data_IF_084594346246
#
_entry.id   IF_084594346246
#
_cell.length_a   1.000
_cell.length_b   1.000
_cell.length_c   1.000
_cell.angle_alpha   90.00
_cell.angle_beta   90.00
_cell.angle_gamma   90.00
#
_symmetry.space_group_name_H-M   'P 1'
#
loop_
_entity.id
_entity.type
_entity.pdbx_description
1 polymer ?
#
# COMPACT_ATOMS: atom_id res chain seq x y z
N UNK A 1 14.24 14.48 4.11
CA UNK A 1 13.46 13.31 4.63
C UNK A 1 12.95 12.53 3.38
N UNK A 2 13.89 11.10 2.80
CA UNK A 2 13.39 11.28 1.71
C UNK A 2 12.97 9.50 1.68
N UNK A 3 11.36 9.39 0.81
CA UNK A 3 11.09 7.95 0.33
C UNK A 3 11.28 6.61 0.90
N UNK A 4 10.88 6.66 2.33
CA UNK A 4 10.58 5.29 3.32
C UNK A 4 9.22 4.82 2.20
N UNK A 5 8.61 5.30 0.81
CA UNK A 5 7.61 4.51 0.03
C UNK A 5 8.47 4.08 -1.25
N UNK A 6 9.76 4.24 -1.64
CA UNK A 6 10.09 4.26 -2.54
C UNK A 6 11.08 3.06 -2.70
N UNK A 7 11.67 3.06 -1.36
CA UNK A 7 12.55 1.83 -1.03
C UNK A 7 12.57 0.37 -1.29
N UNK A 8 11.45 -0.03 -0.40
CA UNK A 8 11.30 -1.52 -0.90
C UNK A 8 10.84 -1.81 -2.30
N UNK A 9 10.43 -0.68 -3.62
CA UNK A 9 10.17 -1.10 -4.50
C UNK A 9 11.54 -1.33 -5.11
N UNK A 10 12.79 -0.13 -5.04
CA UNK A 10 13.63 -0.02 -5.54
C UNK A 10 14.39 -1.35 -5.34
N UNK A 11 14.27 -1.48 -3.81
CA UNK A 11 15.10 -3.19 -3.22
C UNK A 11 14.27 -4.51 -4.57
N UNK A 12 12.81 -4.40 -4.48
CA UNK A 12 12.40 -5.55 -5.37
C UNK A 12 13.19 -5.34 -6.59
N UNK A 13 13.12 -4.02 -7.27
CA UNK A 13 13.42 -4.07 -8.65
C UNK A 13 14.97 -3.99 -9.36
N UNK A 14 15.87 -4.54 -7.57
CA UNK A 14 17.18 -5.03 -7.96
C UNK A 14 17.14 -6.18 -8.11
N UNK A 15 16.74 -6.71 -7.38
CA UNK A 15 15.95 -8.52 -7.23
C UNK A 15 15.66 -8.93 -8.97
N UNK A 16 14.44 -8.90 -9.22
CA UNK A 16 13.47 -9.12 -10.44
C UNK A 16 12.30 -8.40 -10.45
N UNK A 17 12.09 -8.08 -11.73
CA UNK A 17 10.61 -8.39 -12.20
C UNK A 17 9.66 -8.99 -11.38
N UNK A 18 10.34 -10.24 -10.96
CA UNK A 18 9.00 -10.92 -9.98
C UNK A 18 8.66 -10.61 -8.72
N UNK A 19 9.85 -10.28 -8.36
CA UNK A 19 10.05 -9.42 -6.75
C UNK A 19 9.01 -8.40 -6.65
N UNK A 20 9.04 -7.58 -7.54
CA UNK A 20 8.07 -6.07 -8.00
C UNK A 20 6.66 -6.38 -7.68
N UNK A 21 6.72 -7.46 -8.98
CA UNK A 21 5.36 -7.98 -8.56
C UNK A 21 4.45 -8.72 -7.25
N UNK A 22 5.19 -9.39 -6.63
CA UNK A 22 5.12 -9.77 -5.31
C UNK A 22 4.85 -8.84 -4.81
N UNK A 23 5.58 -7.78 -4.40
CA UNK A 23 5.39 -6.55 -3.98
C UNK A 23 4.55 -5.74 -3.63
N UNK A 24 3.46 -5.71 -5.16
CA UNK A 24 2.68 -5.35 -5.65
C UNK A 24 1.71 -5.91 -5.24
N UNK A 25 1.51 -7.00 -5.62
CA UNK A 25 0.23 -7.96 -4.87
C UNK A 25 0.15 -7.61 -3.29
N UNK A 26 1.49 -8.25 -2.71
CA UNK A 26 1.22 -7.97 -0.99
C UNK A 26 0.95 -6.58 -0.87
N UNK A 27 1.10 -5.14 -1.02
CA UNK A 27 0.47 -4.40 -0.76
C UNK A 27 -0.74 -4.27 -1.10
N UNK A 28 -1.38 -4.76 -2.80
CA UNK A 28 -2.95 -4.97 -2.86
C UNK A 28 -3.80 -5.42 -1.38
N UNK A 29 -3.11 -6.66 -1.53
CA UNK A 29 -4.13 -7.57 -0.27
C UNK A 29 -4.03 -6.51 0.99
N UNK A 30 -2.92 -6.01 1.44
CA UNK A 30 -2.82 -4.65 2.49
C UNK A 30 -3.77 -3.76 2.59
N UNK A 31 -4.12 -3.19 1.36
CA UNK A 31 -4.91 -2.36 1.08
C UNK A 31 -6.26 -2.52 1.35
N UNK A 32 -6.80 -4.00 0.86
CA UNK A 32 -7.86 -4.43 0.73
C UNK A 32 -8.58 -5.00 2.25
N UNK A 33 -7.21 -5.31 3.24
CA UNK A 33 -7.36 -5.86 4.68
C UNK A 33 -7.79 -4.38 4.88
N UNK A 34 -7.09 -3.28 4.90
CA UNK A 34 -7.72 -1.98 5.20
C UNK A 34 -8.77 -1.17 5.02
N UNK A 35 -9.35 -1.49 3.65
CA UNK A 35 -10.80 -1.10 3.09
C UNK A 35 -11.75 -2.11 3.96
N UNK A 36 -11.51 -3.27 4.34
CA UNK A 36 -12.23 -4.17 4.66
C UNK A 36 -11.94 -3.67 6.72
N UNK A 37 -11.52 -3.64 7.45
CA UNK A 37 -11.13 -3.13 8.74
C UNK A 37 -11.76 -1.98 8.91
N UNK A 38 -11.87 -1.02 7.99
CA UNK A 38 -12.46 0.29 8.14
C UNK A 38 -13.69 0.68 7.55
N UNK A 39 -14.05 -0.15 6.84
CA UNK A 39 -15.58 -0.29 6.46
C UNK A 39 -15.61 0.15 5.14
N UNK A 40 -14.35 0.69 4.36
CA UNK A 40 -14.73 1.60 3.27
C UNK A 40 -14.62 0.67 1.69
N UNK A 41 -15.66 1.46 0.56
CA UNK A 41 -15.85 0.03 -0.32
C UNK A 41 -14.57 0.41 -1.05
N UNK A 42 -13.67 1.50 -1.41
CA UNK A 42 -12.96 1.62 -2.40
C UNK A 42 -11.66 2.97 -1.48
N UNK A 43 -10.76 3.60 -2.37
CA UNK A 43 -9.50 4.03 -1.80
C UNK A 43 -10.39 5.58 -1.56
N UNK A 44 -11.32 6.04 -2.58
CA UNK A 44 -11.83 7.41 -3.09
C UNK A 44 -12.21 7.32 -1.18
N UNK A 45 -13.03 6.74 -1.30
CA UNK A 45 -14.33 6.19 0.05
C UNK A 45 -13.24 6.89 1.71
N UNK A 46 -12.40 5.61 1.51
CA UNK A 46 -11.12 5.41 2.69
C UNK A 46 -10.14 7.22 3.16
N UNK A 47 -10.13 7.84 1.57
CA UNK A 47 -9.28 9.00 1.99
C UNK A 47 -10.08 9.99 2.25
N UNK A 48 -11.36 10.10 1.95
CA UNK A 48 -12.70 11.26 2.67
C UNK A 48 -13.40 10.44 3.92
N UNK A 49 -13.08 9.33 4.64
CA UNK A 49 -13.70 8.86 5.25
C UNK A 49 -13.08 9.34 7.12
N UNK A 50 -12.30 10.23 7.07
CA UNK A 50 -11.41 11.10 8.26
C UNK A 50 -10.81 9.67 9.16
N UNK A 51 -11.18 8.67 9.09
CA UNK A 51 -10.60 7.56 9.56
C UNK A 51 -8.65 7.04 10.08
N UNK A 52 -8.51 7.56 8.45
CA UNK A 52 -7.16 8.05 8.64
C UNK A 52 -6.89 9.26 8.94
N UNK A 53 -6.07 9.44 10.16
CA UNK A 53 -5.10 10.28 11.21
C UNK A 53 -3.97 9.96 10.88
N UNK A 54 -3.05 11.02 10.81
CA UNK A 54 -2.00 11.46 11.22
C UNK A 54 -1.81 11.54 12.76
N UNK A 55 -0.80 10.58 12.85
CA UNK A 55 -0.19 10.24 14.54
C UNK A 55 1.06 11.24 14.56
#
# INVERSE_FOLDING_TARGET
MGAIGTRPFLVAAIESEVAVDELVKLLIAELEIVLFCTGNPNLSALKTSGVLKLC
#
